data_IF_573236616833
#
_entry.id   IF_573236616833
#
_cell.length_a   1.000
_cell.length_b   1.000
_cell.length_c   1.000
_cell.angle_alpha   90.00
_cell.angle_beta   90.00
_cell.angle_gamma   90.00
#
_symmetry.space_group_name_H-M   'P 1'
#
loop_
_entity.id
_entity.type
_entity.pdbx_description
1 polymer ?
#
# COMPACT_ATOMS: atom_id res chain seq x y z
N UNK A 1 -9.77 18.09 -32.79
CA UNK A 1 -8.80 18.02 -31.22
C UNK A 1 -9.64 18.20 -29.90
N UNK A 2 -9.98 16.99 -29.41
CA UNK A 2 -10.07 17.54 -28.12
C UNK A 2 -9.66 18.45 -27.28
N UNK A 3 -10.24 19.31 -26.22
CA UNK A 3 -9.57 20.41 -25.33
C UNK A 3 -8.99 19.31 -24.62
N UNK A 4 -7.37 19.72 -23.72
CA UNK A 4 -7.10 19.03 -22.95
C UNK A 4 -7.80 18.83 -21.07
N UNK A 5 -8.98 20.08 -20.98
CA UNK A 5 -10.00 20.17 -20.14
C UNK A 5 -11.16 19.05 -20.38
N UNK A 6 -11.54 18.63 -21.37
CA UNK A 6 -12.22 17.67 -21.87
C UNK A 6 -11.71 16.09 -21.55
N UNK A 7 -10.81 15.97 -21.37
CA UNK A 7 -9.76 15.07 -21.37
C UNK A 7 -9.73 14.67 -19.90
N UNK A 8 -9.13 15.96 -19.11
CA UNK A 8 -8.99 15.91 -17.77
C UNK A 8 -10.25 15.64 -17.01
N UNK A 9 -11.96 16.02 -17.79
CA UNK A 9 -13.05 15.47 -17.27
C UNK A 9 -13.18 14.31 -17.25
N UNK A 10 -13.31 13.82 -18.35
CA UNK A 10 -13.23 12.35 -19.08
C UNK A 10 -12.21 11.33 -17.92
N UNK A 11 -11.41 11.46 -17.71
CA UNK A 11 -10.08 11.23 -16.45
C UNK A 11 -10.54 10.69 -15.53
N UNK A 12 -11.33 11.89 -14.53
CA UNK A 12 -12.25 12.21 -13.11
C UNK A 12 -13.23 11.14 -13.31
N UNK A 13 -14.36 11.39 -14.52
CA UNK A 13 -15.18 10.25 -14.64
C UNK A 13 -15.07 8.75 -14.40
N UNK A 14 -13.66 7.98 -14.75
CA UNK A 14 -13.73 7.26 -15.04
C UNK A 14 -12.84 6.69 -13.22
N UNK A 15 -11.75 7.89 -12.43
CA UNK A 15 -11.46 7.75 -11.43
C UNK A 15 -12.91 7.19 -10.26
N UNK A 16 -13.67 8.44 -10.54
CA UNK A 16 -15.13 8.50 -9.73
C UNK A 16 -15.87 7.08 -9.78
N UNK A 17 -15.86 6.34 -10.98
CA UNK A 17 -16.11 5.24 -11.23
C UNK A 17 -15.17 4.23 -10.09
N UNK A 18 -14.19 4.15 -10.42
CA UNK A 18 -13.63 3.35 -9.59
C UNK A 18 -13.89 3.20 -8.07
N UNK A 19 -13.66 4.74 -7.41
CA UNK A 19 -13.80 5.17 -6.29
C UNK A 19 -15.16 4.39 -5.63
N UNK A 20 -16.45 5.00 -7.12
CA UNK A 20 -17.69 3.93 -6.55
C UNK A 20 -17.70 2.52 -6.23
N UNK A 21 -16.60 1.67 -7.11
CA UNK A 21 -16.77 0.32 -6.33
C UNK A 21 -15.33 -0.11 -5.34
N UNK A 22 -14.60 1.07 -5.23
CA UNK A 22 -14.16 1.04 -3.68
C UNK A 22 -15.10 1.04 -2.43
N UNK A 23 -16.18 2.01 -2.58
CA UNK A 23 -17.30 2.40 -1.77
C UNK A 23 -17.84 0.89 -1.49
N UNK A 24 -18.45 0.24 -2.09
CA UNK A 24 -19.14 -0.90 -2.26
C UNK A 24 -18.54 -1.75 -1.40
N UNK A 25 -17.14 -2.48 -2.10
CA UNK A 25 -16.12 -3.15 -1.50
C UNK A 25 -16.38 -2.64 -0.02
N UNK A 26 -16.79 -2.06 0.70
CA UNK A 26 -16.59 -1.55 1.90
C UNK A 26 -17.75 -1.76 2.44
N UNK A 27 -19.24 -2.32 2.23
CA UNK A 27 -19.69 -2.39 2.52
C UNK A 27 -20.07 -3.92 2.78
N UNK A 28 -20.57 -4.53 4.16
CA UNK A 28 -21.12 -5.54 4.76
C UNK A 28 -22.58 -5.70 4.26
N UNK A 29 -21.85 -6.44 3.12
CA UNK A 29 -23.39 -6.76 2.18
C UNK A 29 -23.79 -7.99 1.34
N UNK A 30 -24.66 -8.77 1.96
CA UNK A 30 -24.52 -10.26 1.70
C UNK A 30 -24.72 -10.84 0.24
N UNK A 31 -25.18 -9.89 -0.69
CA UNK A 31 -25.80 -9.51 -2.33
C UNK A 31 -23.92 -9.12 -2.81
N UNK A 32 -22.76 -8.60 -2.27
CA UNK A 32 -21.88 -7.71 -2.66
C UNK A 32 -21.30 -8.94 -3.67
N UNK A 33 -20.94 -9.46 -4.65
CA UNK A 33 -20.17 -10.07 -5.58
C UNK A 33 -18.57 -9.23 -6.19
N UNK A 34 -17.53 -9.83 -4.87
CA UNK A 34 -16.73 -9.20 -5.46
C UNK A 34 -16.03 -9.35 -6.76
N UNK A 35 -16.52 -10.24 -7.03
CA UNK A 35 -15.27 -10.88 -8.24
C UNK A 35 -16.02 -10.15 -9.38
N UNK A 36 -17.20 -10.18 -9.37
CA UNK A 36 -18.17 -8.97 -10.32
C UNK A 36 -17.91 -7.36 -10.53
N UNK A 37 -17.72 -7.23 -8.93
CA UNK A 37 -16.82 -5.73 -8.99
C UNK A 37 -15.41 -5.92 -9.86
N UNK A 38 -14.80 -6.21 -9.12
CA UNK A 38 -13.17 -6.71 -9.65
C UNK A 38 -13.61 -6.65 -11.03
N UNK A 39 -14.05 -7.12 -12.01
CA UNK A 39 -14.37 -7.50 -13.64
C UNK A 39 -15.06 -5.86 -13.98
N UNK A 40 -16.09 -5.52 -13.55
CA UNK A 40 -16.15 -4.02 -13.75
C UNK A 40 -15.49 -2.80 -13.41
N UNK A 41 -14.87 -3.13 -12.80
CA UNK A 41 -13.74 -2.36 -12.31
C UNK A 41 -12.39 -1.84 -13.19
N UNK A 42 -12.05 -3.55 -13.54
CA UNK A 42 -10.99 -3.61 -14.75
C UNK A 42 -11.19 -3.08 -15.64
N UNK A 43 -12.50 -3.55 -16.70
CA UNK A 43 -13.13 -2.78 -17.58
C UNK A 43 -12.89 -1.66 -17.79
N UNK A 44 -13.26 -0.59 -16.49
CA UNK A 44 -13.41 0.92 -16.61
C UNK A 44 -12.11 1.32 -16.55
N UNK A 45 -11.33 0.42 -15.37
CA UNK A 45 -9.38 1.18 -16.25
C UNK A 45 -9.30 0.44 -17.72
N UNK A 46 -8.90 -0.51 -17.97
CA UNK A 46 -8.75 -0.64 -19.41
C UNK A 46 -9.30 0.51 -20.33
N UNK A 47 -10.57 0.86 -20.15
CA UNK A 47 -11.03 2.16 -21.11
C UNK A 47 -10.48 3.22 -20.78
N UNK A 48 -10.71 3.66 -19.56
CA UNK A 48 -10.21 5.13 -19.25
C UNK A 48 -8.40 5.15 -19.52
N UNK A 49 -7.11 4.24 -19.34
CA UNK A 49 -6.55 3.78 -19.36
C UNK A 49 -6.11 4.00 -20.85
N UNK A 50 -6.30 3.11 -21.84
CA UNK A 50 -6.60 3.34 -23.49
C UNK A 50 -6.62 4.75 -23.37
N UNK A 51 -7.50 5.26 -23.42
CA UNK A 51 -8.30 6.84 -23.82
C UNK A 51 -7.22 7.83 -22.95
N UNK A 52 -6.53 7.45 -22.34
CA UNK A 52 -5.19 8.08 -21.75
C UNK A 52 -4.10 8.25 -22.18
N UNK A 53 -3.56 7.22 -22.85
CA UNK A 53 -2.78 6.64 -23.67
C UNK A 53 -2.61 7.39 -25.41
N UNK A 54 -3.80 7.31 -25.51
CA UNK A 54 -4.19 7.68 -26.87
C UNK A 54 -4.12 8.74 -27.56
N UNK A 55 -4.26 9.87 -25.78
CA UNK A 55 -4.11 11.02 -26.04
C UNK A 55 -3.13 12.03 -25.26
N UNK A 56 -1.74 11.05 -24.72
CA UNK A 56 -0.70 11.19 -24.15
C UNK A 56 -0.82 12.05 -22.79
N UNK A 57 -1.98 11.57 -22.04
CA UNK A 57 -2.46 12.70 -20.71
C UNK A 57 -1.57 11.65 -19.82
N UNK A 58 -0.58 12.20 -19.23
CA UNK A 58 -0.08 11.31 -18.32
C UNK A 58 -0.74 11.38 -17.01
N UNK A 59 -1.17 12.87 -16.41
CA UNK A 59 -1.68 13.07 -15.02
C UNK A 59 -2.98 12.35 -14.96
N UNK A 60 -3.67 11.78 -15.84
CA UNK A 60 -4.89 11.38 -16.20
C UNK A 60 -4.71 10.22 -15.81
N UNK A 61 -3.52 8.93 -16.85
CA UNK A 61 -3.16 7.94 -16.93
C UNK A 61 -2.54 7.67 -15.24
N UNK A 62 -1.74 8.28 -14.75
CA UNK A 62 -1.40 8.18 -13.15
C UNK A 62 -2.60 8.15 -12.24
N UNK A 63 -3.64 9.15 -12.32
CA UNK A 63 -4.87 9.06 -11.53
C UNK A 63 -5.61 7.64 -11.71
N UNK A 64 -5.78 7.59 -12.54
CA UNK A 64 -6.42 5.85 -12.79
C UNK A 64 -5.87 4.99 -12.74
N UNK A 65 -4.57 4.75 -12.44
CA UNK A 65 -3.56 4.03 -11.77
C UNK A 65 -3.83 3.84 -10.56
N UNK A 66 -3.15 4.77 -10.03
CA UNK A 66 -3.47 5.21 -8.24
C UNK A 66 -4.79 4.59 -8.04
N UNK A 67 -6.32 5.25 -8.48
CA UNK A 67 -7.48 4.71 -7.79
C UNK A 67 -7.52 2.86 -8.42
N UNK A 68 -6.94 2.51 -8.98
CA UNK A 68 -7.48 1.64 -9.37
C UNK A 68 -6.79 0.64 -8.91
N UNK A 69 -5.25 0.63 -8.20
CA UNK A 69 -3.97 0.58 -7.41
C UNK A 69 -4.55 0.28 -5.83
N UNK A 70 -5.38 1.90 -5.17
CA UNK A 70 -6.18 1.49 -4.44
C UNK A 70 -7.33 0.59 -3.78
N UNK A 71 -7.95 0.07 -4.83
CA UNK A 71 -8.99 -0.97 -4.84
C UNK A 71 -8.17 -1.85 -4.87
N UNK A 72 -7.07 -2.76 -5.77
CA UNK A 72 -5.94 -3.86 -5.18
C UNK A 72 -5.50 -4.02 -3.79
N UNK A 73 -4.73 -2.88 -3.67
CA UNK A 73 -4.38 -2.83 -2.08
C UNK A 73 -5.88 -3.06 -1.17
N UNK A 74 -6.65 -2.76 -1.41
CA UNK A 74 -8.00 -3.01 -0.62
C UNK A 74 -8.62 -4.49 -0.34
N UNK A 75 -8.52 -5.15 -1.90
CA UNK A 75 -8.90 -6.54 -1.60
C UNK A 75 -7.90 -7.44 -1.32
N UNK A 76 -5.97 -7.42 -1.75
CA UNK A 76 -5.48 -7.68 -1.11
C UNK A 76 -5.36 -8.03 0.87
N UNK A 77 -5.54 -6.78 1.24
CA UNK A 77 -5.95 -6.40 2.75
C UNK A 77 -7.42 -7.08 3.34
N UNK A 78 -8.41 -7.35 2.62
CA UNK A 78 -9.38 -8.08 2.89
C UNK A 78 -9.44 -9.90 3.02
N UNK A 79 -8.67 -10.61 2.52
CA UNK A 79 -8.19 -11.38 2.33
C UNK A 79 -9.16 -12.53 1.91
N UNK A 80 -9.84 -11.74 1.04
CA UNK A 80 -11.07 -12.68 0.60
C UNK A 80 -11.21 -13.20 -0.74
N UNK A 81 -9.82 -12.78 -1.76
CA UNK A 81 -9.23 -14.19 -2.97
C UNK A 81 -7.68 -13.41 -2.86
N UNK A 82 -7.09 -14.76 -3.34
CA UNK A 82 -5.64 -14.71 -3.48
C UNK A 82 -5.40 -13.95 -4.31
N UNK A 83 -3.94 -13.00 -3.07
CA UNK A 83 -3.67 -11.83 -3.51
C UNK A 83 -2.63 -11.50 -4.49
N UNK A 84 -1.91 -12.90 -4.72
CA UNK A 84 -0.33 -12.45 -5.56
C UNK A 84 -0.60 -11.57 -6.42
N UNK A 85 -1.43 -12.22 -7.61
CA UNK A 85 -1.99 -11.71 -9.19
C UNK A 85 -2.65 -9.57 -9.32
N UNK A 86 -2.88 -9.56 -7.89
CA UNK A 86 -3.75 -8.44 -7.78
C UNK A 86 -2.42 -7.24 -6.90
N UNK A 87 -1.50 -7.97 -6.25
CA UNK A 87 -0.41 -7.68 -5.40
C UNK A 87 0.51 -7.18 -6.67
N UNK A 88 0.79 -8.12 -7.41
CA UNK A 88 1.45 -7.69 -9.04
C UNK A 88 1.25 -6.94 -9.82
N UNK A 89 0.05 -6.66 -9.92
CA UNK A 89 -0.76 -5.84 -10.84
C UNK A 89 -0.66 -4.28 -9.98
N UNK A 90 -1.30 -4.46 -8.69
CA UNK A 90 -1.29 -3.13 -8.15
C UNK A 90 0.47 -2.45 -8.00
N UNK A 91 1.34 -3.46 -8.05
CA UNK A 91 2.66 -2.60 -7.40
C UNK A 91 3.11 -2.64 -8.26
N UNK A 92 3.02 -2.94 -10.25
CA UNK A 92 3.32 -2.32 -11.33
C UNK A 92 2.54 -1.34 -11.86
N UNK A 93 1.15 -0.52 -11.23
CA UNK A 93 0.69 0.65 -11.70
C UNK A 93 1.33 1.67 -10.31
N UNK A 94 1.74 1.22 -9.27
CA UNK A 94 2.41 2.42 -8.59
C UNK A 94 3.69 2.85 -9.29
N UNK A 95 4.43 1.40 -9.50
CA UNK A 95 5.84 1.73 -9.90
C UNK A 95 5.75 2.37 -11.14
N UNK A 96 4.84 2.38 -12.06
CA UNK A 96 4.40 3.19 -13.20
C UNK A 96 4.63 4.77 -12.59
N UNK A 97 3.70 4.91 -11.72
CA UNK A 97 3.78 6.20 -11.52
C UNK A 97 4.97 6.81 -10.90
N UNK A 98 5.31 6.10 -10.14
CA UNK A 98 7.05 6.90 -8.97
C UNK A 98 8.02 6.94 -10.35
N UNK A 99 8.01 5.91 -11.07
CA UNK A 99 8.95 6.08 -12.40
C UNK A 99 8.94 7.20 -13.40
N UNK A 100 7.31 7.99 -13.16
CA UNK A 100 7.09 8.76 -13.75
C UNK A 100 6.61 10.29 -13.45
N UNK A 101 7.48 10.34 -12.12
CA UNK A 101 7.25 11.32 -11.21
C UNK A 101 7.56 13.02 -11.33
N UNK A 102 8.23 12.87 -12.21
CA UNK A 102 8.50 14.54 -13.17
C UNK A 102 7.60 14.99 -13.94
N UNK A 103 6.13 14.11 -13.95
CA UNK A 103 5.22 14.24 -14.99
C UNK A 103 3.54 14.38 -14.27
N UNK A 104 4.07 14.12 -13.15
CA UNK A 104 2.75 13.65 -12.38
C UNK A 104 2.62 14.66 -10.96
N UNK A 105 1.69 14.90 -10.52
CA UNK A 105 1.85 15.88 -9.20
C UNK A 105 2.10 15.26 -8.06
N UNK A 106 2.94 16.21 -6.82
CA UNK A 106 4.02 15.33 -5.90
C UNK A 106 2.58 14.45 -5.00
N UNK A 107 1.02 14.91 -4.52
CA UNK A 107 0.40 14.36 -4.03
C UNK A 107 -0.10 12.75 -4.24
N UNK A 108 0.10 12.83 -5.76
CA UNK A 108 -0.15 11.30 -6.40
C UNK A 108 0.80 10.44 -6.45
N UNK A 109 2.28 10.89 -6.41
CA UNK A 109 3.37 10.32 -6.61
C UNK A 109 3.73 10.00 -4.40
N UNK A 110 3.44 10.96 -4.02
CA UNK A 110 3.18 10.31 -2.68
C UNK A 110 2.33 9.15 -1.96
N UNK A 111 1.14 9.54 -2.46
CA UNK A 111 0.07 8.30 -2.83
C UNK A 111 0.41 7.15 -2.74
N UNK A 112 1.08 7.06 -4.07
CA UNK A 112 1.81 5.46 -4.82
C UNK A 112 2.30 5.13 -3.98
N UNK A 113 3.29 5.89 -3.25
CA UNK A 113 4.62 5.11 -2.46
C UNK A 113 3.99 4.77 -1.48
N UNK A 114 2.75 5.49 -0.58
CA UNK A 114 2.31 4.80 0.54
C UNK A 114 1.62 3.65 0.30
N UNK A 115 1.01 3.62 -0.87
CA UNK A 115 0.38 2.50 -0.88
C UNK A 115 1.05 0.75 -1.56
N UNK A 116 1.91 1.58 -2.41
CA UNK A 116 2.86 0.66 -2.96
C UNK A 116 3.88 -0.32 -1.66
N UNK A 117 3.81 0.74 -0.48
CA UNK A 117 4.73 -0.04 0.15
C UNK A 117 3.38 -0.76 1.07
N UNK A 118 2.11 -0.11 1.43
CA UNK A 118 1.11 -1.41 2.48
C UNK A 118 1.11 -2.46 1.09
N UNK A 119 1.35 -2.46 -0.05
CA UNK A 119 1.26 -3.97 -0.92
C UNK A 119 2.51 -4.67 -0.89
N UNK A 120 3.77 -4.05 -0.44
CA UNK A 120 4.81 -4.54 -0.20
C UNK A 120 5.18 -5.69 1.25
N UNK A 121 4.30 -4.81 1.98
CA UNK A 121 4.53 -5.35 3.70
C UNK A 121 2.98 -6.13 3.66
N UNK A 122 2.24 -6.87 2.46
CA UNK A 122 1.38 -7.57 2.69
C UNK A 122 1.95 -8.94 3.53
N UNK A 123 2.73 -9.32 3.17
CA UNK A 123 3.21 -10.82 3.87
C UNK A 123 3.98 -10.66 4.55
N UNK A 124 4.74 -9.54 5.18
CA UNK A 124 5.24 -9.05 6.73
C UNK A 124 3.61 -9.02 7.71
N UNK A 125 3.08 -8.56 7.17
CA UNK A 125 1.75 -8.95 8.15
C UNK A 125 1.48 -10.08 9.25
N UNK A 126 1.48 -11.33 7.60
CA UNK A 126 1.22 -12.91 8.14
C UNK A 126 2.75 -13.51 8.93
N UNK A 127 3.74 -12.75 8.89
CA UNK A 127 4.78 -12.97 9.38
C UNK A 127 4.67 -12.44 10.74
N UNK A 128 4.64 -11.69 11.04
CA UNK A 128 4.27 -10.63 12.25
C UNK A 128 3.43 -11.49 13.10
N UNK A 129 2.08 -11.78 12.76
CA UNK A 129 0.95 -12.86 13.33
C UNK A 129 1.20 -13.90 13.86
N UNK A 130 2.29 -14.53 12.99
CA UNK A 130 2.96 -15.82 13.42
C UNK A 130 3.72 -15.73 14.62
N UNK A 131 4.71 -14.59 14.38
CA UNK A 131 5.60 -14.30 15.91
C UNK A 131 4.59 -14.01 17.07
N UNK A 132 3.04 -14.15 17.35
CA UNK A 132 2.22 -14.23 17.90
C UNK A 132 2.25 -15.52 19.26
N UNK A 133 2.74 -16.56 17.93
CA UNK A 133 1.67 -17.72 18.94
C UNK A 133 2.84 -18.38 19.17
N UNK A 134 4.56 -17.93 19.36
CA UNK A 134 5.47 -18.09 19.71
C UNK A 134 5.81 -18.27 21.30
N UNK A 135 4.52 -18.86 21.75
CA UNK A 135 4.93 -18.80 23.44
C UNK A 135 6.01 -18.79 24.08
N UNK A 136 6.37 -17.35 24.71
CA UNK A 136 7.17 -18.00 25.75
C UNK A 136 8.54 -17.15 25.58
N UNK A 137 8.90 -16.12 24.45
CA UNK A 137 10.27 -14.90 24.42
C UNK A 137 9.34 -13.95 24.23
N UNK A 138 10.00 -13.19 25.90
CA UNK A 138 9.63 -12.17 26.65
C UNK A 138 11.13 -11.45 25.70
N UNK A 139 10.98 -11.19 24.84
CA UNK A 139 12.74 -9.97 24.34
C UNK A 139 12.20 -8.94 25.08
N UNK A 140 11.99 -9.09 26.64
CA UNK A 140 12.08 -7.69 27.57
C UNK A 140 11.24 -6.80 27.21
N UNK A 141 9.93 -7.35 26.51
CA UNK A 141 8.64 -6.57 26.29
C UNK A 141 7.78 -7.27 25.62
N UNK A 142 6.30 -6.70 25.05
CA UNK A 142 5.65 -7.35 24.40
C UNK A 142 6.13 -7.24 22.85
N UNK A 143 6.08 -8.38 22.26
CA UNK A 143 6.50 -8.38 20.47
C UNK A 143 6.17 -7.67 19.63
N UNK A 144 5.00 -6.13 19.81
CA UNK A 144 4.82 -5.43 18.86
C UNK A 144 5.76 -4.18 19.02
N UNK A 145 6.49 -4.15 20.27
CA UNK A 145 6.95 -2.96 20.67
C UNK A 145 8.73 -2.91 19.91
N UNK A 146 9.00 -3.97 19.36
CA UNK A 146 10.33 -4.51 18.72
C UNK A 146 10.19 -4.13 17.10
N UNK A 147 9.13 -3.78 16.86
CA UNK A 147 8.64 -3.06 15.46
C UNK A 147 8.71 -2.07 15.04
N UNK A 148 9.97 -1.55 13.89
CA UNK A 148 9.96 0.17 13.81
C UNK A 148 10.06 0.21 12.38
N UNK A 149 9.90 1.44 11.82
CA UNK A 149 10.12 1.71 10.51
C UNK A 149 11.23 2.48 10.05
N UNK A 150 11.80 2.41 9.44
CA UNK A 150 13.02 3.90 8.43
C UNK A 150 12.00 4.68 8.57
N UNK A 151 13.04 6.04 7.94
CA UNK A 151 12.44 7.40 7.67
C UNK A 151 11.72 7.28 6.37
N UNK A 152 11.65 6.63 5.27
CA UNK A 152 10.70 5.90 4.16
C UNK A 152 9.76 4.85 4.60
N UNK A 153 9.32 4.39 5.49
CA UNK A 153 8.53 3.44 6.19
C UNK A 153 8.66 2.00 6.22
N UNK A 154 9.78 1.23 5.51
CA UNK A 154 9.88 0.22 5.58
C UNK A 154 10.05 -0.61 7.14
N UNK A 155 9.45 -1.83 7.11
CA UNK A 155 9.48 -1.92 8.98
C UNK A 155 10.78 -2.62 9.08
N UNK A 156 11.30 -2.74 10.04
CA UNK A 156 12.18 -3.70 10.43
C UNK A 156 11.92 -4.12 12.20
N UNK A 157 12.76 -5.37 12.80
CA UNK A 157 12.77 -5.51 13.90
C UNK A 157 13.94 -5.31 14.39
N UNK A 158 14.17 -5.16 15.50
CA UNK A 158 14.85 -4.85 16.97
C UNK A 158 14.96 -6.09 17.78
N UNK A 159 15.69 -7.01 17.72
CA UNK A 159 15.84 -7.56 18.83
C UNK A 159 16.14 -7.98 20.33
N UNK A 160 16.47 -8.72 20.99
CA UNK A 160 16.59 -8.85 22.54
C UNK A 160 16.31 -7.82 23.42
N UNK A 161 16.35 -6.74 23.37
CA UNK A 161 15.04 -5.68 24.77
C UNK A 161 14.40 -4.83 23.91
N UNK A 162 14.37 -4.90 22.67
CA UNK A 162 13.45 -4.20 21.81
C UNK A 162 13.84 -2.62 21.37
N UNK A 163 14.67 -2.29 22.12
CA UNK A 163 15.32 -1.01 21.98
C UNK A 163 16.88 -1.03 21.26
N UNK A 164 16.65 0.38 20.27
CA UNK A 164 17.72 0.61 19.43
C UNK A 164 19.52 0.88 20.21
N UNK A 165 19.97 -0.50 20.44
CA UNK A 165 21.38 -0.55 20.96
C UNK A 165 22.26 -0.40 19.39
N UNK A 166 22.31 -0.30 18.44
CA UNK A 166 23.06 -0.69 17.50
C UNK A 166 21.83 0.29 16.19
N UNK A 167 22.81 0.81 15.15
CA UNK A 167 22.95 1.39 13.57
C UNK A 167 23.03 0.11 12.75
N UNK A 168 22.12 0.26 11.67
CA UNK A 168 22.58 -0.54 10.35
C UNK A 168 21.32 0.56 9.19
N UNK A 169 21.65 -0.28 8.09
CA UNK A 169 20.80 0.72 6.88
C UNK A 169 19.90 -0.52 6.81
N UNK A 170 18.85 0.38 6.43
CA UNK A 170 17.39 -0.43 6.06
C UNK A 170 17.83 -1.49 4.49
N UNK A 171 17.13 -2.68 4.09
CA UNK A 171 17.55 -3.52 3.12
C UNK A 171 16.75 -3.07 1.74
N UNK A 172 15.93 -2.56 2.07
CA UNK A 172 14.84 -1.57 0.87
C UNK A 172 15.68 -0.94 0.50
N UNK A 173 15.70 0.27 1.43
CA UNK A 173 15.93 1.62 0.70
C UNK A 173 17.55 2.07 1.05
N UNK A 174 17.95 1.56 1.65
CA UNK A 174 19.80 2.01 2.52
C UNK A 174 19.82 3.14 3.47
N UNK A 175 18.11 3.57 4.04
CA UNK A 175 18.39 4.68 5.16
C UNK A 175 19.16 4.24 6.35
N UNK A 176 19.73 5.00 6.96
CA UNK A 176 20.03 4.21 8.59
C UNK A 176 18.72 4.11 9.21
N UNK A 177 18.69 3.07 9.83
CA UNK A 177 17.93 2.46 11.11
C UNK A 177 18.58 2.19 12.72
N UNK A 178 17.67 2.06 13.52
CA UNK A 178 18.17 2.16 14.75
C UNK A 178 18.22 2.85 15.29
N UNK A 179 19.54 2.54 16.01
CA UNK A 179 20.10 3.85 16.82
C UNK A 179 20.71 3.41 18.05
N UNK A 180 21.39 4.19 18.93
CA UNK A 180 22.75 3.96 19.76
C UNK A 180 22.31 4.17 21.73
N UNK A 181 22.41 3.74 22.42
CA UNK A 181 21.93 3.65 23.83
C UNK A 181 20.62 3.38 24.10
N UNK A 182 20.05 2.72 23.61
CA UNK A 182 18.25 2.50 23.59
C UNK A 182 17.59 3.90 23.33
N UNK A 183 18.50 4.76 22.55
CA UNK A 183 17.48 5.69 22.10
C UNK A 183 17.56 5.54 20.18
N UNK A 184 15.94 5.13 19.74
CA UNK A 184 16.13 5.26 18.69
C UNK A 184 16.54 6.59 17.56
N UNK A 185 17.10 6.34 16.28
CA UNK A 185 17.06 7.44 15.81
C UNK A 185 16.34 8.35 15.39
N UNK A 186 16.23 9.79 15.76
CA UNK A 186 14.92 10.55 15.45
C UNK A 186 13.58 10.38 13.94
N UNK A 187 14.39 10.06 13.10
CA UNK A 187 14.25 10.39 11.91
C UNK A 187 13.15 8.84 11.68
N UNK A 188 13.34 7.37 12.26
CA UNK A 188 12.57 6.29 12.94
C UNK A 188 11.77 6.28 13.66
N UNK A 189 10.77 5.34 13.64
CA UNK A 189 9.38 5.60 14.40
C UNK A 189 9.12 3.87 14.51
N UNK A 190 8.31 3.70 15.62
CA UNK A 190 7.36 2.68 15.69
C UNK A 190 6.22 2.42 14.43
N UNK A 191 6.26 0.92 14.73
CA UNK A 191 5.92 0.56 12.99
C UNK A 191 4.31 0.41 13.22
N UNK A 192 3.66 1.13 13.79
CA UNK A 192 2.30 1.13 14.65
C UNK A 192 1.41 0.74 13.35
N UNK A 193 1.71 1.08 12.14
CA UNK A 193 0.72 0.87 10.60
C UNK A 193 0.68 -0.58 10.85
N UNK A 194 1.47 -1.17 11.11
CA UNK A 194 1.87 -2.71 10.86
C UNK A 194 1.60 -3.39 11.83
N UNK A 195 1.33 -3.45 12.60
CA UNK A 195 1.03 -3.40 14.16
C UNK A 195 -0.16 -3.73 14.29
N UNK A 196 -1.10 -2.63 13.74
CA UNK A 196 -2.35 -2.19 13.92
C UNK A 196 -3.01 -3.14 12.81
N UNK A 197 -2.35 -4.04 11.43
CA UNK A 197 -2.79 -4.37 10.98
C UNK A 197 -3.10 -5.77 10.85
N UNK A 198 -1.88 -6.09 11.64
CA UNK A 198 -1.70 -7.56 12.19
C UNK A 198 -2.38 -7.84 13.05
N UNK A 199 -2.55 -6.97 14.13
CA UNK A 199 -4.02 -6.74 15.10
C UNK A 199 -5.45 -7.31 14.59
N UNK A 200 -5.52 -6.30 13.23
CA UNK A 200 -6.62 -6.47 13.08
C UNK A 200 -7.55 -7.78 11.86
N UNK A 201 -6.26 -8.38 11.42
CA UNK A 201 -6.69 -9.95 10.52
C UNK A 201 -6.97 -10.98 11.34
N UNK A 202 -7.07 -10.81 12.70
CA UNK A 202 -7.52 -12.19 13.82
C UNK A 202 -9.08 -11.82 13.94
N UNK A 203 -9.78 -12.79 13.37
CA UNK A 203 -11.09 -13.10 13.56
C UNK A 203 -10.83 -13.60 15.02
N UNK A 204 -11.96 -13.06 15.95
CA UNK A 204 -12.08 -13.01 17.46
C UNK A 204 -12.29 -14.77 17.44
#
# INVERSE_FOLDING_TARGET
MESVDTLHQKGRLYCRQIEKYLESTSANNDDFDLGECLEKTKKTFQRGIGMAFEQGCTYSGANLRLSYASLLTRVCKSGRISSDAYQEEGLSMLNWIITHEGAVGQDVVARARAEKLQLENADLVQIVQAMKVVTGYDYGGHWSDHWYECPNGHPYFIGECGRAAFESNCIECGARIGGLGHNLLETNRPANSLISRARASIPN
#
